data_IF_909723240528
#
_entry.id   IF_909723240528
#
_cell.length_a   1.000
_cell.length_b   1.000
_cell.length_c   1.000
_cell.angle_alpha   90.00
_cell.angle_beta   90.00
_cell.angle_gamma   90.00
#
_symmetry.space_group_name_H-M   'P 1'
#
loop_
_entity.id
_entity.type
_entity.pdbx_description
1 polymer ?
#
# COMPACT_ATOMS: atom_id res chain seq x y z
N UNK A 1 30.67 3.84 -9.23
CA UNK A 1 29.16 3.87 -8.20
C UNK A 1 28.40 2.55 -8.36
N UNK A 2 28.02 1.91 -7.57
CA UNK A 2 27.09 0.75 -7.37
C UNK A 2 25.43 1.81 -7.53
N UNK A 3 25.01 1.78 -8.05
CA UNK A 3 23.63 2.25 -8.32
C UNK A 3 22.76 1.06 -7.36
N UNK A 4 22.78 1.50 -6.10
CA UNK A 4 21.70 0.83 -5.15
C UNK A 4 19.95 0.89 -5.89
N UNK A 5 20.16 -0.38 -6.88
CA UNK A 5 18.20 -0.67 -6.89
C UNK A 5 17.90 -0.42 -6.18
N UNK A 6 16.50 0.16 -5.41
CA UNK A 6 15.56 0.29 -4.57
C UNK A 6 14.89 -1.03 -4.58
N UNK A 7 14.87 -2.10 -3.04
CA UNK A 7 14.05 -3.48 -3.10
C UNK A 7 12.76 -3.71 -3.26
N UNK A 8 12.14 -4.08 -3.83
CA UNK A 8 11.17 -4.52 -3.77
C UNK A 8 10.21 -3.76 -2.28
N UNK A 9 10.70 -4.01 -0.78
CA UNK A 9 10.90 -3.53 0.19
C UNK A 9 11.41 -1.84 0.51
N UNK A 10 12.13 -1.32 -0.22
CA UNK A 10 13.19 -0.33 0.25
C UNK A 10 11.80 1.18 1.09
N UNK A 11 12.27 1.14 2.18
CA UNK A 11 11.44 2.14 2.88
C UNK A 11 11.45 3.71 2.02
N UNK A 12 12.24 4.29 0.24
CA UNK A 12 12.18 5.04 -0.03
C UNK A 12 10.87 5.18 -0.96
N UNK A 13 10.27 3.90 -1.32
CA UNK A 13 9.67 3.29 -2.37
C UNK A 13 8.01 3.26 -1.73
N UNK A 14 7.87 3.13 0.13
CA UNK A 14 6.86 3.67 0.88
C UNK A 14 5.76 3.80 0.76
N UNK A 15 5.99 5.19 -0.08
CA UNK A 15 4.95 6.59 -0.21
C UNK A 15 4.51 6.12 -1.75
N UNK A 16 5.32 5.39 -2.72
CA UNK A 16 5.00 4.67 -3.44
C UNK A 16 3.21 3.75 -3.77
N UNK A 17 4.30 2.86 -2.78
CA UNK A 17 3.27 1.91 -2.50
C UNK A 17 1.93 2.16 -2.11
N UNK A 18 1.64 2.92 -1.18
CA UNK A 18 0.69 3.12 -0.33
C UNK A 18 -0.27 3.90 -1.54
N UNK A 19 0.40 4.77 -2.53
CA UNK A 19 -0.80 5.60 -3.40
C UNK A 19 -0.94 4.39 -4.46
N UNK A 20 -0.16 3.41 -4.51
CA UNK A 20 -0.53 2.07 -5.63
C UNK A 20 -1.41 1.13 -5.03
N UNK A 21 -1.53 0.81 -3.67
CA UNK A 21 -2.24 0.08 -2.90
C UNK A 21 -3.39 1.07 -2.56
N UNK A 22 -3.70 1.91 -2.67
CA UNK A 22 -4.64 3.19 -2.45
C UNK A 22 -5.76 3.06 -3.89
N UNK A 23 -4.65 3.71 -5.05
CA UNK A 23 -5.62 3.34 -6.43
C UNK A 23 -5.95 2.22 -6.64
N UNK A 24 -5.30 0.57 -6.10
CA UNK A 24 -5.78 -0.83 -6.23
C UNK A 24 -6.60 -0.90 -5.61
N UNK A 25 -7.54 -0.50 -4.34
CA UNK A 25 -7.96 -0.31 -3.60
C UNK A 25 -9.62 0.34 -4.32
N UNK A 26 -9.26 1.22 -4.56
CA UNK A 26 -10.54 2.18 -5.41
C UNK A 26 -10.94 1.79 -6.67
N UNK A 27 -10.05 1.13 -7.64
CA UNK A 27 -9.96 0.62 -8.99
C UNK A 27 -11.22 -1.10 -8.29
N UNK A 28 -10.93 -1.64 -7.28
CA UNK A 28 -11.60 -2.90 -6.68
C UNK A 28 -12.92 -2.24 -6.53
N UNK A 29 -13.34 -1.09 -5.91
CA UNK A 29 -14.45 -0.79 -5.23
C UNK A 29 -15.28 -0.46 -6.18
N UNK A 30 -14.48 0.21 -7.71
CA UNK A 30 -15.58 0.06 -8.99
C UNK A 30 -15.38 -0.81 -9.87
N UNK A 31 -14.74 -2.26 -9.67
CA UNK A 31 -15.17 -3.03 -10.38
C UNK A 31 -16.38 -4.51 -8.98
N UNK A 32 -16.86 -3.77 -7.47
CA UNK A 32 -17.73 -4.34 -7.02
C UNK A 32 -18.82 -3.97 -7.81
N UNK A 33 -19.08 -3.01 -8.50
CA UNK A 33 -20.08 -2.76 -8.96
C UNK A 33 -20.63 -3.36 -10.09
N UNK A 34 -20.10 -4.09 -10.84
CA UNK A 34 -20.22 -5.00 -11.67
C UNK A 34 -19.68 -6.86 -11.42
N UNK A 35 -19.16 -7.10 -10.21
CA UNK A 35 -19.09 -8.25 -9.77
C UNK A 35 -20.25 -8.95 -8.85
N UNK A 36 -20.18 -10.09 -9.26
CA UNK A 36 -21.11 -10.54 -8.79
C UNK A 36 -20.64 -12.29 -7.84
N UNK A 37 -21.70 -12.54 -6.76
CA UNK A 37 -21.20 -13.95 -6.42
C UNK A 37 -19.69 -14.30 -5.57
N UNK A 38 -19.00 -15.17 -6.09
CA UNK A 38 -17.46 -15.42 -5.27
C UNK A 38 -16.48 -14.31 -5.60
N UNK A 39 -17.31 -13.22 -6.85
CA UNK A 39 -16.13 -12.59 -7.30
C UNK A 39 -16.00 -11.49 -6.42
N UNK A 40 -17.27 -10.85 -5.95
CA UNK A 40 -17.61 -10.03 -5.60
C UNK A 40 -16.92 -10.07 -3.94
N UNK A 41 -16.92 -11.34 -3.62
CA UNK A 41 -16.49 -11.99 -1.92
C UNK A 41 -15.33 -11.73 -2.06
N UNK A 42 -14.90 -12.36 -2.81
CA UNK A 42 -13.32 -12.06 -3.29
C UNK A 42 -12.41 -10.93 -3.33
N UNK A 43 -13.30 -9.48 -4.33
CA UNK A 43 -12.66 -8.31 -3.76
C UNK A 43 -12.90 -8.04 -3.23
N UNK A 44 -13.98 -8.08 -2.00
CA UNK A 44 -14.24 -7.34 -0.70
C UNK A 44 -12.68 -8.22 0.65
N UNK A 45 -12.74 -9.53 0.55
CA UNK A 45 -11.67 -10.01 1.15
C UNK A 45 -10.23 -9.19 0.79
N UNK A 46 -9.93 -8.87 -0.46
CA UNK A 46 -8.74 -8.48 -1.42
C UNK A 46 -8.37 -6.98 -0.53
N UNK A 47 -9.23 -5.98 -0.58
CA UNK A 47 -9.71 -4.81 0.04
C UNK A 47 -9.83 -4.83 1.35
N UNK A 48 -9.91 -5.61 2.37
CA UNK A 48 -9.82 -5.97 3.61
C UNK A 48 -8.47 -5.75 3.51
N UNK A 49 -7.75 -6.87 3.34
CA UNK A 49 -6.48 -6.55 3.08
C UNK A 49 -5.05 -5.52 2.91
N UNK A 50 -6.05 -4.81 2.00
CA UNK A 50 -5.49 -3.92 1.24
C UNK A 50 -5.45 -2.32 2.35
N UNK A 51 -6.33 -2.71 3.21
CA UNK A 51 -6.68 -1.46 4.59
C UNK A 51 -5.60 -1.35 5.10
N UNK A 52 -5.59 -3.10 6.05
CA UNK A 52 -4.51 -3.33 6.84
C UNK A 52 -2.96 -2.80 5.82
N UNK A 53 -2.66 -3.47 4.44
CA UNK A 53 -1.54 -2.92 4.20
C UNK A 53 -0.93 -1.20 4.01
N UNK A 54 -2.74 -0.69 3.75
CA UNK A 54 -2.10 0.81 4.34
C UNK A 54 -2.14 1.62 5.16
N UNK A 55 -2.61 1.29 6.58
CA UNK A 55 -2.03 1.28 7.71
C UNK A 55 -0.82 1.16 7.89
N UNK A 56 -0.48 -0.69 7.77
CA UNK A 56 1.14 -0.26 7.75
C UNK A 56 1.77 -0.04 7.36
N UNK A 57 1.83 0.71 6.17
CA UNK A 57 2.60 1.53 5.15
C UNK A 57 2.32 3.39 5.94
N UNK A 58 1.29 3.57 6.16
CA UNK A 58 1.16 4.70 7.04
C UNK A 58 2.26 5.15 8.07
N UNK A 59 2.21 4.10 9.21
CA UNK A 59 2.80 3.86 9.93
C UNK A 59 4.22 3.68 10.02
N UNK A 60 4.89 2.94 8.53
CA UNK A 60 6.35 3.08 8.42
C UNK A 60 6.90 4.55 8.36
N UNK A 61 5.52 5.19 6.96
CA UNK A 61 6.12 6.19 6.46
C UNK A 61 6.31 7.41 7.76
N UNK A 62 5.32 7.15 9.25
CA UNK A 62 5.59 8.02 9.85
C UNK A 62 6.97 7.85 10.77
N UNK A 63 6.75 6.64 11.09
CA UNK A 63 8.15 6.08 11.60
C UNK A 63 10.07 6.58 11.10
N UNK A 64 9.34 6.25 9.50
CA UNK A 64 10.74 7.16 8.71
C UNK A 64 10.87 8.31 8.92
N UNK A 65 9.64 9.33 8.68
CA UNK A 65 9.60 10.85 8.97
C UNK A 65 10.26 11.42 10.73
N UNK A 66 9.94 10.89 11.44
CA UNK A 66 10.33 10.63 12.82
C UNK A 66 11.93 10.12 13.45
N UNK A 67 12.28 9.34 12.42
CA UNK A 67 13.69 8.75 12.08
C UNK A 67 15.08 9.90 11.95
N UNK A 68 14.38 10.13 10.69
CA UNK A 68 14.69 11.65 9.95
C UNK A 68 14.92 12.96 10.43
N UNK A 69 13.77 13.33 11.55
CA UNK A 69 13.76 14.39 12.23
C UNK A 69 14.70 14.00 13.07
N UNK A 70 14.81 12.93 14.02
CA UNK A 70 15.07 12.57 14.88
C UNK A 70 17.48 12.42 14.94
N UNK A 71 17.55 12.57 13.46
CA UNK A 71 19.20 12.47 13.25
C UNK A 71 20.09 11.61 13.85
N UNK A 72 19.68 10.49 13.63
CA UNK A 72 20.04 9.17 14.35
C UNK A 72 21.24 8.90 12.32
#
# INVERSE_FOLDING_TARGET
>A
MSIHKPGPNDSADNKERLKKTIKNMEAAEFAMEFAEGKELVAIKEKNARREESIEDLRNEIRAEAKSRINGY
#
